data_IF_163994607354
#
_entry.id   IF_163994607354
#
_cell.length_a   1.000
_cell.length_b   1.000
_cell.length_c   1.000
_cell.angle_alpha   90.00
_cell.angle_beta   90.00
_cell.angle_gamma   90.00
#
_symmetry.space_group_name_H-M   'P 1'
#
loop_
_entity.id
_entity.type
_entity.pdbx_description
1 polymer ?
#
# COMPACT_ATOMS: atom_id res chain seq x y z
N UNK A 1 1.46 1.24 28.77
CA UNK A 1 2.26 0.05 27.53
C UNK A 1 1.84 1.18 26.47
N UNK A 2 3.22 1.32 25.08
CA UNK A 2 3.31 2.11 24.12
C UNK A 2 2.30 1.42 23.42
N UNK A 3 1.73 1.76 22.70
CA UNK A 3 0.88 1.51 21.03
C UNK A 3 1.68 1.22 20.49
N UNK A 4 1.13 -0.21 19.82
CA UNK A 4 2.21 -0.72 18.68
C UNK A 4 1.69 -0.38 17.26
N UNK A 5 2.37 0.41 16.78
CA UNK A 5 2.24 1.10 15.47
C UNK A 5 2.73 0.60 14.90
N UNK A 6 2.08 0.09 13.59
CA UNK A 6 2.47 -0.50 12.35
C UNK A 6 2.44 0.50 11.00
N UNK A 7 3.13 -0.21 10.45
CA UNK A 7 3.23 0.37 9.21
C UNK A 7 2.92 -0.18 7.68
N UNK A 8 1.87 0.39 6.64
CA UNK A 8 2.24 -0.73 5.60
C UNK A 8 2.95 0.08 4.29
N UNK A 9 3.74 0.04 3.84
CA UNK A 9 4.33 0.99 2.70
C UNK A 9 3.70 0.11 1.35
N UNK A 10 3.63 1.28 0.61
CA UNK A 10 3.94 1.11 -0.72
C UNK A 10 3.80 2.00 -1.50
N UNK A 11 3.80 1.90 -3.05
CA UNK A 11 3.92 3.13 -4.04
C UNK A 11 2.37 2.96 -4.34
N UNK A 12 1.24 2.55 -4.12
CA UNK A 12 -0.24 2.26 -4.41
C UNK A 12 -0.55 2.83 -6.02
N UNK A 13 0.32 2.13 -6.71
CA UNK A 13 0.53 3.28 -8.17
C UNK A 13 -0.12 2.09 -9.50
N UNK A 14 -1.35 1.59 -9.12
CA UNK A 14 -2.58 2.18 -8.21
C UNK A 14 -3.14 1.35 -7.31
N UNK A 15 -3.85 1.99 -6.11
CA UNK A 15 -3.84 1.35 -5.26
C UNK A 15 -4.96 -0.07 -5.88
N UNK A 16 -4.92 -1.54 -5.54
CA UNK A 16 -5.71 -2.60 -5.69
C UNK A 16 -6.73 -3.09 -4.74
N UNK A 17 -7.71 -3.83 -5.06
CA UNK A 17 -8.06 -4.86 -4.12
C UNK A 17 -7.12 -5.84 -3.67
N UNK A 18 -6.31 -6.43 -3.76
CA UNK A 18 -4.92 -6.94 -3.12
C UNK A 18 -4.25 -6.00 -1.98
N UNK A 19 -4.24 -4.50 -2.19
CA UNK A 19 -3.61 -3.84 -1.13
C UNK A 19 -4.81 -3.46 -0.34
N UNK A 20 -5.51 -3.53 -0.30
CA UNK A 20 -7.35 -3.37 0.31
C UNK A 20 -7.09 -4.31 1.72
N UNK A 21 -7.45 -5.81 0.81
CA UNK A 21 -7.21 -6.86 1.97
C UNK A 21 -6.09 -6.86 2.73
N UNK A 22 -4.97 -6.90 2.13
CA UNK A 22 -4.02 -6.40 2.92
C UNK A 22 -4.00 -5.15 4.51
N UNK A 23 -4.55 -4.31 4.01
CA UNK A 23 -4.98 -2.98 4.73
C UNK A 23 -6.03 -3.33 6.04
N UNK A 24 -7.31 -3.87 5.14
CA UNK A 24 -7.83 -4.76 6.52
C UNK A 24 -7.77 -5.47 7.46
N UNK A 25 -6.80 -6.53 6.89
CA UNK A 25 -6.25 -7.50 8.25
C UNK A 25 -4.93 -6.93 8.98
N UNK A 26 -4.10 -5.88 8.69
CA UNK A 26 -3.37 -5.53 9.13
C UNK A 26 -3.89 -4.50 10.14
N UNK A 27 -4.86 -3.50 9.81
CA UNK A 27 -5.49 -2.52 10.96
C UNK A 27 -5.83 -3.81 12.24
N UNK A 28 -5.69 -4.76 11.78
CA UNK A 28 -6.57 -5.70 13.22
C UNK A 28 -5.40 -6.18 14.17
N UNK A 29 -4.14 -6.29 13.61
CA UNK A 29 -2.81 -6.63 13.97
C UNK A 29 -1.63 -5.91 14.71
N UNK A 30 -2.20 -4.13 15.06
CA UNK A 30 -2.06 -3.62 16.14
C UNK A 30 -3.02 -2.29 17.00
N UNK A 31 -2.27 -1.80 17.43
CA UNK A 31 -3.21 -0.35 18.16
C UNK A 31 -3.24 0.76 16.81
N UNK A 32 -2.34 0.56 16.03
CA UNK A 32 -2.38 1.86 14.87
C UNK A 32 -1.77 1.26 13.62
N UNK A 33 -2.55 1.13 12.30
CA UNK A 33 -1.94 1.23 10.97
C UNK A 33 -1.74 2.46 10.57
N UNK A 34 -0.83 2.99 10.32
CA UNK A 34 -0.64 3.54 8.66
C UNK A 34 -0.22 3.43 7.87
N UNK A 35 -1.26 3.45 6.89
CA UNK A 35 -0.64 3.52 5.23
C UNK A 35 0.14 4.42 4.55
N UNK A 36 1.49 4.34 4.56
CA UNK A 36 2.76 4.98 4.04
C UNK A 36 2.75 5.33 2.42
N UNK A 37 2.44 5.85 1.81
CA UNK A 37 2.70 6.03 0.88
C UNK A 37 3.86 6.87 0.07
N UNK A 38 4.80 6.15 -0.66
CA UNK A 38 5.98 6.41 -1.19
C UNK A 38 6.02 7.28 -2.04
N UNK A 39 6.70 8.74 -1.64
CA UNK A 39 6.71 9.66 -2.73
C UNK A 39 7.38 9.23 -4.52
N UNK A 40 8.82 9.02 -3.63
CA UNK A 40 9.94 8.51 -4.21
C UNK A 40 10.04 6.72 -4.74
N UNK A 41 9.01 6.55 -5.58
CA UNK A 41 9.44 5.12 -6.06
C UNK A 41 10.45 4.12 -6.44
N UNK A 42 11.10 5.08 -7.05
CA UNK A 42 11.86 5.25 -8.46
C UNK A 42 11.47 4.42 -9.55
N UNK A 43 10.10 5.04 -10.01
CA UNK A 43 9.19 3.38 -10.74
C UNK A 43 8.65 4.41 -11.88
N UNK A 44 9.15 5.62 -12.02
CA UNK A 44 7.90 6.55 -12.30
C UNK A 44 6.34 6.71 -12.25
N UNK A 45 5.77 6.85 -11.29
CA UNK A 45 4.84 6.26 -11.18
C UNK A 45 3.57 6.97 -11.76
N UNK A 46 2.76 6.56 -12.73
CA UNK A 46 1.40 6.77 -13.23
C UNK A 46 0.33 8.19 -12.86
N UNK A 47 0.31 7.93 -11.72
CA UNK A 47 -0.39 8.53 -10.52
C UNK A 47 0.31 9.39 -9.71
N UNK A 48 0.01 10.88 -9.27
CA UNK A 48 1.33 11.70 -8.61
C UNK A 48 1.03 10.72 -7.23
N UNK A 49 1.97 11.86 -6.34
CA UNK A 49 1.68 11.10 -5.19
C UNK A 49 0.49 11.56 -4.28
N UNK A 50 0.13 13.06 -4.74
CA UNK A 50 -1.14 13.81 -4.57
C UNK A 50 -2.23 12.64 -4.67
N UNK A 51 -2.88 12.35 -5.93
CA UNK A 51 -3.17 11.49 -6.38
C UNK A 51 -3.61 10.22 -5.49
N UNK A 52 -2.55 9.68 -5.71
CA UNK A 52 -1.95 8.32 -5.26
C UNK A 52 -2.66 8.34 -3.19
N UNK A 53 -2.27 9.18 -2.77
CA UNK A 53 -2.64 9.53 -1.30
C UNK A 53 -3.89 10.09 -0.98
N UNK A 54 -4.71 10.76 -1.92
CA UNK A 54 -5.81 10.76 -1.97
C UNK A 54 -7.15 9.57 -2.18
N UNK A 55 -6.57 8.67 -3.22
CA UNK A 55 -7.49 7.89 -3.79
C UNK A 55 -7.28 6.25 -2.04
N UNK A 56 -6.17 6.58 -2.09
CA UNK A 56 -5.71 5.69 -0.44
C UNK A 56 -6.86 6.46 0.58
N UNK A 57 -6.78 7.90 1.09
CA UNK A 57 -7.75 8.45 2.04
C UNK A 57 -9.11 8.00 1.58
N UNK A 58 -9.60 7.90 0.39
CA UNK A 58 -11.20 8.13 0.12
C UNK A 58 -11.52 6.11 0.40
N UNK A 59 -10.80 5.59 0.45
CA UNK A 59 -10.93 4.18 0.39
C UNK A 59 -10.54 3.59 2.04
N UNK A 60 -9.84 4.42 2.58
CA UNK A 60 -9.49 4.23 4.25
C UNK A 60 -10.58 5.10 4.84
N UNK A 61 -11.46 5.70 4.31
CA UNK A 61 -12.74 6.79 5.05
C UNK A 61 -13.75 5.56 4.70
N UNK A 62 -14.01 4.54 3.98
CA UNK A 62 -14.86 3.77 3.68
C UNK A 62 -14.79 2.94 4.78
N UNK A 63 -13.42 2.08 4.65
CA UNK A 63 -12.79 0.86 5.67
C UNK A 63 -13.43 1.65 6.97
N UNK A 64 -12.78 2.24 7.15
CA UNK A 64 -13.01 3.10 8.86
C UNK A 64 -14.46 3.02 9.13
N UNK A 65 -15.48 3.76 8.31
CA UNK A 65 -17.09 3.49 8.69
C UNK A 65 -17.71 2.60 8.49
N UNK A 66 -16.85 1.24 7.60
CA UNK A 66 -17.59 0.11 7.74
C UNK A 66 -16.97 -0.94 8.49
N UNK A 67 -16.07 -0.97 9.05
CA UNK A 67 -15.69 -1.58 10.13
C UNK A 67 -15.54 -1.14 11.82
N UNK A 68 -15.64 -2.11 12.94
CA UNK A 68 -15.58 -1.33 13.66
C UNK A 68 -13.56 -1.28 14.54
N UNK A 69 -13.27 -1.35 13.26
CA UNK A 69 -11.87 -0.99 14.33
C UNK A 69 -11.71 0.10 15.42
N UNK A 70 -10.96 -0.52 16.43
CA UNK A 70 -10.38 -0.17 17.42
C UNK A 70 -9.82 1.31 17.46
N UNK A 71 -9.21 1.43 16.25
CA UNK A 71 -8.88 2.96 15.70
C UNK A 71 -8.38 2.66 14.35
N UNK A 72 -8.68 4.59 14.07
CA UNK A 72 -9.34 4.86 12.13
C UNK A 72 -7.61 4.55 11.37
N UNK A 73 -7.45 3.59 10.61
CA UNK A 73 -6.46 3.72 9.52
C UNK A 73 -5.87 4.72 9.25
N UNK A 74 -5.06 5.22 9.27
CA UNK A 74 -4.44 6.40 8.79
C UNK A 74 -3.54 6.47 7.29
N UNK A 75 -3.30 7.56 6.45
CA UNK A 75 -2.85 7.24 5.48
C UNK A 75 -1.72 8.75 5.65
N UNK A 76 -0.69 8.26 5.71
CA UNK A 76 0.74 9.41 5.16
C UNK A 76 1.48 8.98 4.13
N UNK A 77 2.11 10.58 3.68
CA UNK A 77 2.97 10.11 2.71
C UNK A 77 4.62 10.28 2.64
N UNK A 78 5.32 9.67 2.68
CA UNK A 78 6.87 9.63 2.95
C UNK A 78 7.57 9.61 1.85
N UNK A 79 9.06 10.47 2.41
CA UNK A 79 10.21 10.33 0.90
C UNK A 79 11.24 9.46 1.91
N UNK A 80 12.54 9.50 1.33
CA UNK A 80 13.79 8.90 2.42
C UNK A 80 13.46 7.48 2.57
N UNK A 81 14.31 6.85 3.67
CA UNK A 81 14.05 5.78 4.01
C UNK A 81 12.98 5.34 5.02
N UNK A 82 12.45 4.04 4.33
CA UNK A 82 11.10 3.11 5.16
C UNK A 82 11.71 3.65 7.08
N UNK A 83 12.51 3.36 6.88
CA UNK A 83 12.93 3.19 8.63
C UNK A 83 13.17 4.71 9.14
N UNK A 84 13.67 5.66 8.71
CA UNK A 84 13.48 7.22 9.22
C UNK A 84 12.26 7.42 9.54
N UNK A 85 10.99 7.36 8.03
CA UNK A 85 9.47 7.70 8.69
C UNK A 85 9.48 6.60 9.67
N UNK A 86 9.45 5.56 9.53
CA UNK A 86 9.05 4.42 10.96
C UNK A 86 9.28 5.16 12.44
N UNK A 87 10.78 5.40 11.92
CA UNK A 87 11.21 5.56 13.88
C UNK A 87 10.74 7.15 13.87
N UNK A 88 10.04 8.04 13.09
CA UNK A 88 9.68 9.62 13.14
C UNK A 88 7.89 9.17 13.88
N UNK A 89 7.34 7.88 13.36
CA UNK A 89 5.97 7.82 13.18
C UNK A 89 5.80 6.81 14.86
N UNK A 90 7.28 6.41 15.56
CA UNK A 90 7.07 5.54 16.53
C UNK A 90 6.64 4.03 16.28
N UNK A 91 7.01 3.81 14.60
CA UNK A 91 6.51 2.27 14.47
C UNK A 91 7.50 1.02 14.87
N UNK A 92 6.67 0.60 15.44
CA UNK A 92 7.27 -1.05 15.39
C UNK A 92 7.67 -2.19 14.43
N UNK A 93 6.37 -2.02 13.57
CA UNK A 93 6.24 -3.20 12.88
C UNK A 93 5.73 -2.41 11.40
N UNK A 94 6.73 -3.09 10.41
CA UNK A 94 6.13 -3.52 8.80
C UNK A 94 5.57 -4.27 8.47
N UNK A 95 4.42 -4.04 7.65
CA UNK A 95 3.43 -4.45 7.67
C UNK A 95 3.99 -5.03 5.74
N UNK A 96 4.21 -6.45 4.98
CA UNK A 96 4.19 -6.45 3.89
C UNK A 96 3.04 -7.50 2.95
N UNK A 97 2.71 -7.51 1.81
CA UNK A 97 2.05 -8.24 1.23
C UNK A 97 2.93 -8.99 0.27
N UNK A 98 2.37 -10.33 0.87
CA UNK A 98 2.92 -11.56 -0.29
C UNK A 98 2.19 -12.10 -0.90
N UNK A 99 2.36 -12.33 -2.56
CA UNK A 99 1.18 -12.78 -3.09
C UNK A 99 1.88 -14.40 -3.85
N UNK A 100 3.11 -14.34 -4.22
CA UNK A 100 3.52 -15.29 -4.84
C UNK A 100 5.10 -15.45 -4.19
N UNK A 101 5.89 -16.67 -4.38
CA UNK A 101 7.29 -17.12 -4.00
C UNK A 101 8.25 -16.29 -4.19
N UNK A 102 8.27 -15.41 -5.05
CA UNK A 102 8.91 -14.62 -6.27
C UNK A 102 8.89 -14.02 -5.68
N UNK A 103 8.12 -13.12 -5.00
CA UNK A 103 8.45 -11.49 -4.19
C UNK A 103 8.46 -11.96 -2.86
N UNK A 104 8.65 -13.34 -2.20
CA UNK A 104 9.34 -13.25 -0.75
C UNK A 104 10.75 -13.38 -0.76
N UNK A 105 11.71 -13.70 -2.15
CA UNK A 105 13.04 -13.61 -1.32
C UNK A 105 13.40 -11.76 -1.67
N UNK A 106 12.72 -11.14 -2.44
CA UNK A 106 13.11 -9.60 -2.43
C UNK A 106 12.62 -9.18 -0.93
N UNK A 107 11.63 -9.28 -0.84
CA UNK A 107 10.77 -8.78 0.31
C UNK A 107 11.23 -9.19 1.70
N UNK A 108 12.15 -10.45 1.80
CA UNK A 108 13.07 -11.10 3.10
C UNK A 108 14.29 -10.28 2.79
N UNK A 109 14.76 -9.65 1.87
CA UNK A 109 16.16 -9.02 1.73
C UNK A 109 15.95 -7.72 2.44
N UNK A 110 14.68 -6.87 2.15
CA UNK A 110 14.24 -5.97 2.81
C UNK A 110 14.30 -5.59 3.98
N UNK A 111 13.87 -6.82 4.49
CA UNK A 111 13.11 -7.07 5.61
C UNK A 111 14.48 -7.36 6.66
N UNK A 112 15.58 -8.10 6.33
CA UNK A 112 16.87 -7.94 6.83
C UNK A 112 17.84 -6.57 6.80
N UNK A 113 17.44 -6.29 5.57
CA UNK A 113 18.06 -4.71 5.33
C UNK A 113 17.61 -3.84 6.41
N UNK A 114 16.11 -3.62 6.53
CA UNK A 114 15.43 -2.62 7.49
C UNK A 114 15.44 -3.17 8.95
N UNK A 115 16.22 -4.33 9.27
CA UNK A 115 16.27 -4.58 10.22
C UNK A 115 17.56 -4.04 10.67
N UNK A 116 18.51 -4.40 9.83
CA UNK A 116 19.90 -3.67 9.98
C UNK A 116 20.20 -2.33 10.23
N UNK A 117 19.18 -1.81 9.47
CA UNK A 117 19.35 0.03 9.72
C UNK A 117 18.80 0.54 11.16
N UNK A 118 17.42 -0.17 11.65
CA UNK A 118 17.03 0.31 12.63
C UNK A 118 16.86 -1.17 13.50
N UNK A 119 17.32 -1.40 14.67
CA UNK A 119 17.14 -2.76 15.31
C UNK A 119 16.24 -2.99 16.16
N UNK A 120 15.19 -1.94 16.35
CA UNK A 120 13.68 -2.06 16.94
C UNK A 120 12.57 -2.48 16.15
N UNK A 121 12.74 -2.27 14.42
CA UNK A 121 11.68 -2.80 13.76
C UNK A 121 11.66 -3.61 12.99
N UNK A 122 10.63 -4.29 13.26
CA UNK A 122 10.45 -5.86 12.80
C UNK A 122 9.29 -6.26 11.85
N UNK A 123 9.43 -6.91 10.95
CA UNK A 123 8.90 -7.12 9.42
C UNK A 123 7.51 -8.27 9.53
N UNK A 124 6.32 -8.14 9.16
CA UNK A 124 5.26 -9.09 9.47
C UNK A 124 4.87 -9.21 7.85
N UNK A 125 4.86 -10.55 7.38
CA UNK A 125 4.32 -11.14 6.25
C UNK A 125 3.13 -11.85 5.95
N UNK A 126 1.59 -10.29 5.37
CA UNK A 126 0.75 -10.74 5.15
C UNK A 126 0.90 -11.80 3.72
N UNK A 127 -0.15 -13.13 3.76
CA UNK A 127 -0.16 -14.19 2.52
C UNK A 127 -1.64 -12.89 1.61
N UNK A 128 -1.53 -12.58 0.72
CA UNK A 128 -2.70 -12.03 -0.11
C UNK A 128 -3.61 -13.20 0.30
N UNK A 129 -4.81 -12.82 -0.13
CA UNK A 129 -5.76 -14.09 -0.56
C UNK A 129 -6.01 -14.26 -1.98
N UNK A 130 -6.36 -15.62 -1.74
CA UNK A 130 -6.11 -16.28 -2.85
C UNK A 130 -6.47 -15.47 -4.39
N UNK A 131 -7.69 -15.00 -4.81
CA UNK A 131 -8.34 -14.29 -5.21
C UNK A 131 -7.61 -13.21 -5.49
N UNK A 132 -6.73 -12.20 -5.09
CA UNK A 132 -5.55 -11.31 -5.12
C UNK A 132 -4.56 -11.66 -5.36
N UNK A 133 -3.83 -13.22 -5.78
CA UNK A 133 -2.43 -13.68 -5.75
C UNK A 133 -2.09 -13.13 -6.99
N UNK A 134 -2.61 -12.47 -7.97
CA UNK A 134 -2.14 -12.20 -9.42
C UNK A 134 -2.71 -10.98 -9.70
N UNK A 135 -2.81 -10.33 -8.41
CA UNK A 135 -2.86 -8.49 -8.96
C UNK A 135 -2.05 -7.41 -8.25
N UNK A 136 -1.35 -7.30 -9.32
CA UNK A 136 -0.05 -6.64 -9.54
C UNK A 136 -0.54 -4.94 -10.15
N UNK A 137 0.15 -3.95 -9.43
CA UNK A 137 -0.72 -2.66 -9.75
C UNK A 137 0.14 -2.38 -11.39
N UNK A 138 0.68 -3.37 -11.74
CA UNK A 138 1.63 -3.04 -13.08
C UNK A 138 1.03 -3.70 -13.65
N UNK A 139 0.01 -4.84 -13.96
CA UNK A 139 -0.56 -5.51 -14.70
C UNK A 139 -1.52 -4.49 -15.29
N UNK A 140 -2.22 -4.03 -13.70
CA UNK A 140 -3.50 -3.11 -13.55
C UNK A 140 -3.44 -1.53 -15.09
N UNK A 141 -1.81 -1.29 -14.83
CA UNK A 141 -1.75 0.01 -15.53
C UNK A 141 -1.87 -0.67 -16.92
N UNK A 142 -1.15 -1.81 -16.71
CA UNK A 142 -1.05 -2.21 -18.63
C UNK A 142 -2.48 -2.73 -19.01
N UNK A 143 -2.88 -2.83 -18.77
CA UNK A 143 -4.13 -3.12 -19.71
C UNK A 143 -5.22 -2.10 -19.18
N UNK A 144 -4.96 -0.82 -18.05
CA UNK A 144 -5.66 0.22 -19.01
C UNK A 144 -5.31 1.03 -19.74
N UNK A 145 -3.57 1.24 -20.00
CA UNK A 145 -2.80 1.56 -20.63
C UNK A 145 -3.62 1.06 -22.38
N UNK A 146 -3.71 -0.25 -22.35
CA UNK A 146 -4.38 -0.89 -23.55
C UNK A 146 -5.95 -0.84 -23.52
N UNK A 147 -6.74 0.11 -22.92
CA UNK A 147 -8.05 0.64 -22.55
C UNK A 147 -9.40 -0.63 -21.85
N UNK A 148 -8.27 -1.79 -22.02
CA UNK A 148 -8.85 -3.01 -21.12
C UNK A 148 -9.82 -2.59 -20.01
N UNK A 149 -10.84 -3.46 -19.51
CA UNK A 149 -11.63 -3.77 -18.15
C UNK A 149 -10.23 -3.66 -16.75
N UNK A 150 -10.49 -2.69 -15.87
CA UNK A 150 -9.82 -3.20 -14.69
C UNK A 150 -10.77 -2.86 -13.40
N UNK A 151 -12.08 -2.76 -13.97
CA UNK A 151 -13.04 -2.98 -12.83
C UNK A 151 -12.68 -4.56 -11.29
N UNK A 152 -12.66 -5.51 -12.19
CA UNK A 152 -12.23 -6.87 -11.67
C UNK A 152 -11.44 -6.35 -10.80
N UNK A 153 -10.22 -5.73 -10.86
CA UNK A 153 -8.99 -5.36 -9.79
C UNK A 153 -8.81 -4.33 -8.54
N UNK A 154 -9.22 -3.18 -8.92
CA UNK A 154 -9.34 -1.91 -8.19
C UNK A 154 -10.60 -1.28 -7.94
N UNK A 155 -10.98 -0.90 -6.91
CA UNK A 155 -12.10 0.45 -6.45
C UNK A 155 -12.39 1.42 -7.94
N UNK A 156 -13.91 1.58 -7.76
CA UNK A 156 -14.62 2.64 -8.96
C UNK A 156 -13.36 3.71 -9.03
N UNK A 157 -13.66 4.38 -7.72
CA UNK A 157 -12.81 5.12 -7.78
C UNK A 157 -11.41 5.25 -8.65
N UNK A 158 -10.63 4.55 -8.00
CA UNK A 158 -9.20 4.15 -8.59
C UNK A 158 -9.15 3.87 -10.43
N UNK A 159 -10.61 3.34 -10.63
CA UNK A 159 -10.47 3.28 -12.21
C UNK A 159 -11.01 4.20 -12.91
N UNK A 160 -11.83 5.08 -12.44
CA UNK A 160 -12.13 6.51 -12.79
C UNK A 160 -10.79 7.51 -13.06
N UNK A 161 -9.78 7.44 -11.91
CA UNK A 161 -8.47 7.84 -12.31
C UNK A 161 -7.21 7.59 -13.01
N UNK A 162 -7.36 6.59 -13.05
CA UNK A 162 -6.75 5.69 -14.51
C UNK A 162 -7.29 6.27 -15.42
N UNK A 163 -8.80 6.40 -15.82
CA UNK A 163 -9.31 6.49 -16.70
C UNK A 163 -9.14 7.90 -17.29
N UNK A 164 -8.92 8.97 -16.16
CA UNK A 164 -8.74 10.57 -16.43
C UNK A 164 -7.72 10.58 -16.57
N UNK A 165 -6.61 9.88 -16.05
CA UNK A 165 -5.24 10.17 -16.50
C UNK A 165 -4.36 9.86 -17.51
N UNK A 166 -5.26 8.57 -17.79
CA UNK A 166 -5.03 7.94 -18.85
C UNK A 166 -5.09 9.25 -20.18
N UNK A 167 -6.31 9.77 -20.02
CA UNK A 167 -6.95 10.49 -21.39
C UNK A 167 -6.00 12.05 -21.18
N UNK A 168 -5.65 12.41 -19.92
CA UNK A 168 -4.98 13.63 -20.19
C UNK A 168 -3.76 13.45 -20.49
N UNK A 169 -2.66 11.90 -21.01
CA UNK A 169 -1.84 12.37 -21.17
C UNK A 169 -1.47 11.92 -22.62
N UNK A 170 -2.95 11.63 -23.52
CA UNK A 170 -3.08 11.21 -24.78
C UNK A 170 -3.87 12.33 -25.28
N UNK A 171 -4.02 13.67 -24.73
CA UNK A 171 -4.26 14.92 -24.74
C UNK A 171 -3.21 15.60 -25.22
#
# INVERSE_FOLDING_TARGET
>A
MTARICIYPGTFDPLTYGHIDIIERAARLGDQLIVAVAENSGKNPLLSVEERTEIVAQELARINAADHLPYPVLVKNFSGLLTDFAEKQGAHVVIRGLRAVADFEYEFQMASINKRLHGELETMFLMAAEQQHFVASRFVKEIAVFGGDVSSFVPENVAKALKQKLAEKNA
#
